data_IF_077886318353
#
_entry.id   IF_077886318353
#
_cell.length_a   1.000
_cell.length_b   1.000
_cell.length_c   1.000
_cell.angle_alpha   90.00
_cell.angle_beta   90.00
_cell.angle_gamma   90.00
#
_symmetry.space_group_name_H-M   'P 1'
#
loop_
_entity.id
_entity.type
_entity.pdbx_description
1 polymer ?
#
# COMPACT_ATOMS: atom_id res chain seq x y z
N UNK A 1 -14.69 -30.12 -31.08
CA UNK A 1 -13.95 -29.61 -30.16
C UNK A 1 -14.61 -29.34 -29.29
N UNK A 2 -14.90 -30.06 -27.52
CA UNK A 2 -15.64 -29.17 -26.49
C UNK A 2 -16.03 -28.13 -26.36
N UNK A 3 -16.47 -27.85 -25.38
CA UNK A 3 -17.07 -26.58 -24.91
C UNK A 3 -15.79 -26.24 -23.95
N UNK A 4 -15.73 -27.23 -22.98
CA UNK A 4 -14.46 -27.32 -22.06
C UNK A 4 -12.92 -27.17 -22.15
N UNK A 5 -12.82 -27.55 -23.53
CA UNK A 5 -10.94 -26.97 -24.14
C UNK A 5 -11.10 -25.42 -24.50
N UNK A 6 -12.08 -24.55 -24.78
CA UNK A 6 -12.19 -23.26 -25.19
C UNK A 6 -12.36 -22.54 -23.91
N UNK A 7 -12.53 -23.01 -22.98
CA UNK A 7 -12.78 -22.84 -21.64
C UNK A 7 -11.42 -22.60 -20.70
N UNK A 8 -10.56 -24.05 -20.92
CA UNK A 8 -9.39 -24.16 -20.45
C UNK A 8 -8.41 -23.32 -21.34
N UNK A 9 -8.42 -22.91 -22.47
CA UNK A 9 -7.71 -21.42 -23.35
C UNK A 9 -7.82 -20.92 -23.09
N UNK A 10 -9.08 -19.94 -22.26
CA UNK A 10 -9.50 -19.01 -22.11
C UNK A 10 -9.06 -18.17 -20.78
N UNK A 11 -9.50 -19.60 -19.97
CA UNK A 11 -8.36 -19.44 -18.62
C UNK A 11 -7.01 -19.33 -18.52
N UNK A 12 -6.53 -20.38 -19.26
CA UNK A 12 -4.98 -20.37 -19.48
C UNK A 12 -4.43 -18.59 -19.91
N UNK A 13 -5.04 -18.40 -20.65
CA UNK A 13 -4.99 -16.85 -21.46
C UNK A 13 -5.33 -15.87 -20.31
N UNK A 14 -6.62 -16.03 -20.03
CA UNK A 14 -6.55 -14.98 -18.59
C UNK A 14 -5.68 -15.17 -17.65
N UNK A 15 -5.01 -16.14 -17.27
CA UNK A 15 -4.38 -16.28 -16.29
C UNK A 15 -2.61 -15.55 -16.50
N UNK A 16 -2.00 -16.27 -17.60
CA UNK A 16 -1.20 -15.79 -18.50
C UNK A 16 -1.04 -14.31 -18.66
N UNK A 17 -2.41 -13.04 -19.39
CA UNK A 17 -2.27 -12.32 -19.13
C UNK A 17 -2.44 -11.17 -17.40
N UNK A 18 -2.67 -12.07 -16.67
CA UNK A 18 -3.02 -11.97 -15.26
C UNK A 18 -1.35 -11.29 -14.04
N UNK A 19 -0.77 -12.73 -14.94
CA UNK A 19 0.47 -13.34 -14.23
C UNK A 19 1.76 -12.06 -15.17
N UNK A 20 1.30 -11.56 -15.84
CA UNK A 20 2.52 -10.52 -16.38
C UNK A 20 2.98 -11.28 -17.28
N UNK A 21 3.17 -12.13 -17.40
CA UNK A 21 3.83 -12.64 -18.46
C UNK A 21 3.63 -12.15 -20.21
N UNK A 22 4.41 -11.54 -20.89
CA UNK A 22 3.85 -10.72 -22.05
C UNK A 22 3.17 -12.00 -23.41
N UNK A 23 2.26 -11.61 -23.92
CA UNK A 23 1.31 -12.31 -24.76
C UNK A 23 2.33 -12.69 -25.75
N UNK A 24 3.67 -12.01 -26.26
CA UNK A 24 4.78 -12.41 -27.11
C UNK A 24 5.62 -13.41 -26.83
N UNK A 25 5.83 -13.97 -25.87
CA UNK A 25 6.32 -15.01 -25.37
C UNK A 25 6.04 -16.69 -25.23
N UNK A 26 4.61 -16.65 -25.78
CA UNK A 26 3.40 -17.37 -25.60
C UNK A 26 3.84 -18.33 -27.23
N UNK A 27 4.80 -17.72 -27.60
CA UNK A 27 5.02 -18.20 -29.46
C UNK A 27 4.67 -20.21 -29.52
N UNK A 28 3.67 -20.44 -29.95
CA UNK A 28 3.88 -21.92 -30.98
C UNK A 28 3.80 -23.45 -29.97
N UNK A 29 4.44 -23.44 -29.00
CA UNK A 29 4.51 -24.77 -28.29
C UNK A 29 3.61 -25.61 -27.69
N UNK A 30 2.57 -24.88 -27.23
CA UNK A 30 1.06 -24.98 -26.88
C UNK A 30 0.01 -26.09 -27.68
N UNK A 31 0.48 -26.18 -28.68
CA UNK A 31 -0.13 -27.72 -29.27
C UNK A 31 -0.07 -28.83 -28.48
N UNK A 32 -1.05 -29.26 -28.00
CA UNK A 32 -1.12 -30.50 -27.34
C UNK A 32 -0.88 -30.69 -25.65
N UNK A 33 -1.17 -29.90 -24.76
CA UNK A 33 -0.85 -30.61 -23.56
C UNK A 33 -2.34 -31.17 -22.85
N UNK A 34 -1.72 -33.05 -22.46
CA UNK A 34 -2.76 -33.68 -22.00
C UNK A 34 -2.67 -32.81 -20.66
N UNK A 35 -3.44 -33.21 -19.32
CA UNK A 35 -3.59 -32.83 -18.38
C UNK A 35 -2.75 -33.03 -17.05
N UNK A 36 -1.76 -34.57 -17.64
CA UNK A 36 -0.88 -35.12 -17.15
C UNK A 36 0.46 -33.95 -17.35
N UNK A 37 1.05 -33.65 -18.64
CA UNK A 37 2.09 -33.07 -18.52
C UNK A 37 2.04 -31.61 -18.39
N UNK A 38 0.36 -30.99 -17.55
CA UNK A 38 0.32 -29.27 -17.33
C UNK A 38 0.47 -29.46 -15.66
N UNK A 39 0.74 -30.98 -14.55
CA UNK A 39 1.02 -31.17 -13.53
C UNK A 39 2.78 -31.46 -13.41
N UNK A 40 3.17 -31.96 -14.11
CA UNK A 40 4.59 -32.16 -14.75
C UNK A 40 5.54 -30.69 -14.39
N UNK A 41 4.65 -29.79 -15.43
CA UNK A 41 5.32 -28.43 -15.52
C UNK A 41 5.05 -27.50 -14.57
N UNK A 42 3.94 -27.83 -13.65
CA UNK A 42 4.09 -27.00 -12.20
C UNK A 42 5.12 -27.27 -11.27
N UNK A 43 5.21 -28.93 -11.12
CA UNK A 43 6.21 -29.41 -10.06
C UNK A 43 7.26 -28.91 -10.69
N UNK A 44 8.01 -28.92 -12.18
CA UNK A 44 9.17 -28.32 -12.29
C UNK A 44 9.68 -27.10 -12.17
N UNK A 45 8.21 -26.05 -12.21
CA UNK A 45 8.15 -24.43 -11.71
C UNK A 45 8.44 -24.32 -10.32
N UNK A 46 7.67 -25.21 -9.37
CA UNK A 46 7.88 -25.49 -8.44
C UNK A 46 9.32 -25.21 -7.73
N UNK A 47 9.81 -26.41 -8.62
CA UNK A 47 11.33 -26.63 -8.20
C UNK A 47 11.85 -25.78 -8.39
N UNK A 48 11.87 -24.90 -9.10
CA UNK A 48 12.43 -23.72 -9.72
C UNK A 48 12.74 -22.61 -8.79
N UNK A 49 13.78 -22.11 -8.19
CA UNK A 49 14.03 -20.67 -8.37
C UNK A 49 13.20 -19.53 -8.21
N UNK A 50 12.13 -19.47 -7.97
CA UNK A 50 11.36 -18.05 -8.19
C UNK A 50 11.87 -16.87 -8.72
N UNK A 51 12.23 -16.12 -9.72
CA UNK A 51 12.73 -15.20 -10.06
C UNK A 51 12.15 -13.84 -9.18
N UNK A 52 12.95 -13.63 -8.14
CA UNK A 52 12.33 -12.09 -7.51
C UNK A 52 11.75 -11.01 -8.55
N UNK A 53 10.91 -10.52 -8.33
CA UNK A 53 10.29 -9.35 -9.45
C UNK A 53 10.35 -8.15 -8.49
N UNK A 54 11.34 -7.00 -9.10
CA UNK A 54 11.30 -6.01 -8.36
C UNK A 54 10.23 -4.79 -8.32
N UNK A 55 9.24 -5.29 -7.91
CA UNK A 55 8.00 -4.34 -8.09
C UNK A 55 7.57 -4.97 -7.13
N UNK A 56 7.66 -6.43 -6.43
CA UNK A 56 6.73 -6.87 -5.27
C UNK A 56 7.56 -6.71 -3.97
N UNK A 57 7.06 -6.11 -3.16
CA UNK A 57 6.99 -6.17 -1.66
C UNK A 57 8.17 -7.52 -0.63
N UNK A 58 7.27 -8.78 -1.24
CA UNK A 58 7.90 -9.89 -0.60
C UNK A 58 9.31 -10.27 -1.81
N UNK A 59 9.21 -9.92 -2.28
CA UNK A 59 10.45 -10.46 -3.52
C UNK A 59 11.62 -9.44 -3.27
N UNK A 60 11.39 -8.16 -2.54
CA UNK A 60 12.53 -6.61 -2.74
C UNK A 60 12.73 -7.29 -1.03
N UNK A 61 11.76 -7.53 0.21
CA UNK A 61 12.04 -7.53 1.73
C UNK A 61 13.18 -8.76 2.06
N UNK A 62 12.92 -10.01 0.90
CA UNK A 62 13.74 -11.27 0.73
C UNK A 62 14.99 -10.86 0.13
N UNK A 63 15.03 -10.29 -0.93
CA UNK A 63 16.83 -9.76 -1.32
C UNK A 63 17.10 -8.82 -0.64
N UNK A 64 16.74 -7.86 0.33
CA UNK A 64 17.26 -7.13 1.37
C UNK A 64 17.73 -8.27 2.79
N UNK A 65 16.75 -9.05 2.76
CA UNK A 65 17.32 -9.97 4.23
C UNK A 65 18.31 -10.73 3.49
N UNK A 66 18.35 -11.51 2.41
CA UNK A 66 19.82 -12.58 2.04
C UNK A 66 21.21 -11.42 2.01
N UNK A 67 20.69 -10.03 2.10
CA UNK A 67 21.99 -9.02 2.10
C UNK A 67 22.84 -8.58 3.27
N UNK A 68 21.97 -9.09 4.28
CA UNK A 68 21.85 -8.91 5.80
C UNK A 68 22.85 -10.08 6.17
N UNK A 69 23.90 -10.20 7.17
CA UNK A 69 24.37 -10.86 8.10
C UNK A 69 23.46 -11.59 9.27
N UNK A 70 23.63 -12.51 9.16
CA UNK A 70 22.29 -13.81 10.36
C UNK A 70 22.36 -12.84 11.79
N UNK A 71 23.78 -12.94 12.00
CA UNK A 71 23.63 -12.20 13.37
C UNK A 71 23.10 -10.75 13.59
N UNK A 72 23.12 -10.05 12.70
CA UNK A 72 22.24 -9.34 12.60
C UNK A 72 20.62 -8.64 12.54
N UNK A 73 20.45 -9.97 11.81
CA UNK A 73 19.03 -10.14 11.68
C UNK A 73 18.63 -10.45 12.60
N UNK A 74 19.05 -11.33 13.58
CA UNK A 74 19.01 -12.11 15.04
C UNK A 74 18.76 -10.67 16.21
N UNK A 75 20.16 -10.18 16.26
CA UNK A 75 19.67 -8.93 17.01
C UNK A 75 18.42 -8.00 16.60
N UNK A 76 18.28 -8.02 15.60
CA UNK A 76 17.35 -6.80 15.04
C UNK A 76 15.82 -7.83 15.58
N UNK A 77 15.16 -8.81 15.30
CA UNK A 77 14.31 -9.88 16.36
C UNK A 77 13.96 -9.41 17.77
N UNK A 78 15.71 -9.14 18.05
CA UNK A 78 15.22 -9.16 19.74
C UNK A 78 14.48 -7.89 20.25
N UNK A 79 14.89 -6.96 19.37
CA UNK A 79 14.75 -5.48 19.99
C UNK A 79 13.34 -4.97 20.08
N UNK A 80 12.61 -5.07 21.10
CA UNK A 80 11.63 -4.37 21.28
C UNK A 80 11.22 -3.10 21.41
N UNK A 81 10.79 -1.86 20.64
CA UNK A 81 11.03 -0.72 20.64
C UNK A 81 10.03 -0.33 22.16
N UNK A 82 10.39 0.16 22.99
CA UNK A 82 9.60 0.41 24.02
C UNK A 82 8.92 2.09 24.36
N UNK A 83 9.84 2.91 23.45
CA UNK A 83 9.24 4.42 23.34
C UNK A 83 9.94 4.95 22.01
N UNK A 84 9.54 6.46 21.47
CA UNK A 84 10.50 7.20 21.00
C UNK A 84 12.16 6.71 21.24
N UNK A 85 12.37 6.96 22.44
CA UNK A 85 13.73 6.31 22.96
C UNK A 85 14.10 5.10 22.38
N UNK A 86 13.08 4.18 22.15
CA UNK A 86 13.93 2.51 21.43
C UNK A 86 13.39 2.75 20.35
N UNK A 87 13.63 3.77 19.19
CA UNK A 87 13.64 3.60 18.02
C UNK A 87 15.30 4.04 17.35
N UNK A 88 15.48 3.16 16.41
CA UNK A 88 16.75 3.26 15.87
C UNK A 88 17.02 4.23 15.47
N UNK A 89 18.04 5.44 15.38
CA UNK A 89 18.14 6.03 14.01
C UNK A 89 19.27 5.76 13.43
N UNK A 90 19.25 5.72 11.87
CA UNK A 90 19.95 5.48 10.61
C UNK A 90 20.12 6.92 9.51
N UNK A 91 21.49 7.14 9.55
CA UNK A 91 21.91 8.06 8.57
C UNK A 91 22.13 7.24 7.17
N UNK A 92 21.70 7.74 6.26
CA UNK A 92 22.15 7.13 4.84
C UNK A 92 22.05 8.10 3.97
N UNK A 93 23.41 7.62 2.89
CA UNK A 93 23.41 9.15 1.86
C UNK A 93 22.49 8.74 0.29
N UNK A 94 22.01 9.75 0.27
CA UNK A 94 21.18 9.61 -0.83
C UNK A 94 20.99 10.85 -1.78
N UNK A 95 20.68 11.25 -2.92
CA UNK A 95 20.74 11.83 -4.19
C UNK A 95 19.47 12.92 -3.68
N UNK A 96 18.71 12.42 -2.95
CA UNK A 96 17.26 13.36 -2.36
C UNK A 96 16.59 13.40 -1.29
N UNK A 97 16.81 14.35 -0.27
CA UNK A 97 16.46 14.10 1.16
C UNK A 97 15.21 13.67 1.72
N UNK A 98 15.55 12.50 2.50
CA UNK A 98 13.93 12.31 2.71
C UNK A 98 13.74 11.55 4.00
N UNK A 99 13.17 11.36 4.78
CA UNK A 99 12.89 10.49 5.98
C UNK A 99 12.04 9.28 5.88
N UNK A 100 12.88 7.90 6.16
CA UNK A 100 11.49 6.55 5.76
C UNK A 100 11.89 6.66 7.30
N UNK A 101 10.19 6.10 8.02
CA UNK A 101 9.65 5.87 8.77
C UNK A 101 9.55 4.04 8.83
N UNK A 102 9.95 3.27 10.15
CA UNK A 102 9.74 2.06 10.05
C UNK A 102 8.94 2.32 11.05
N UNK A 103 7.51 1.37 10.75
CA UNK A 103 6.58 1.62 11.83
C UNK A 103 6.51 0.33 12.49
N UNK A 104 6.20 -0.37 13.74
CA UNK A 104 6.19 -1.47 14.20
C UNK A 104 5.31 -1.87 14.26
N UNK A 105 4.88 -3.31 14.13
CA UNK A 105 3.45 -4.00 14.71
C UNK A 105 2.58 -3.95 15.52
N UNK A 106 1.48 -3.67 16.07
CA UNK A 106 0.88 -3.70 17.09
C UNK A 106 -0.11 -5.25 17.08
N UNK A 107 0.02 -6.00 17.73
CA UNK A 107 -0.85 -6.95 18.12
C UNK A 107 -1.84 -7.01 18.86
N UNK A 108 -3.50 -7.04 18.81
CA UNK A 108 -4.26 -7.11 19.72
C UNK A 108 -4.06 -7.23 20.98
N UNK A 109 -4.43 -6.24 22.06
CA UNK A 109 -4.03 -6.52 23.49
C UNK A 109 -5.73 -6.89 23.77
N UNK A 110 -5.10 -6.91 25.33
CA UNK A 110 -7.02 -6.81 25.78
C UNK A 110 -7.95 -5.50 26.17
N UNK A 111 -6.97 -4.74 26.00
CA UNK A 111 -7.31 -3.26 25.60
C UNK A 111 -7.41 -2.76 24.63
N UNK A 112 -6.53 -2.70 23.01
CA UNK A 112 -6.91 -2.69 21.68
C UNK A 112 -6.82 -3.78 20.90
N UNK A 113 -8.19 -3.66 20.68
CA UNK A 113 -8.46 -5.03 19.67
C UNK A 113 -8.08 -5.19 18.22
N UNK A 114 -7.74 -4.03 17.68
CA UNK A 114 -6.87 -3.57 16.68
C UNK A 114 -5.63 -4.15 17.03
N UNK A 115 -5.47 -4.88 15.49
CA UNK A 115 -4.08 -5.51 14.55
C UNK A 115 -3.98 -4.01 13.96
N UNK A 116 -2.24 -3.50 13.92
CA UNK A 116 -1.53 -2.72 13.27
C UNK A 116 -0.50 -3.16 12.34
N UNK A 117 -0.70 -3.23 11.43
CA UNK A 117 0.54 -4.35 10.87
C UNK A 117 1.49 -3.43 10.53
N UNK A 118 3.01 -3.81 10.48
CA UNK A 118 4.28 -2.93 10.39
C UNK A 118 4.04 -2.42 8.90
N UNK A 119 4.62 -1.64 9.04
CA UNK A 119 4.72 -0.16 7.92
C UNK A 119 5.70 0.60 7.64
N UNK A 120 6.33 0.84 6.44
CA UNK A 120 7.41 1.75 5.76
C UNK A 120 6.60 3.20 5.34
N UNK A 121 6.75 4.31 5.04
CA UNK A 121 6.61 5.32 5.20
C UNK A 121 7.92 6.48 4.64
N UNK A 122 7.51 7.33 3.52
CA UNK A 122 8.88 7.96 3.23
C UNK A 122 7.59 9.42 3.43
N UNK A 123 8.48 10.39 3.77
CA UNK A 123 8.50 12.26 3.78
C UNK A 123 10.00 12.16 2.97
N UNK A 124 9.41 12.90 2.27
CA UNK A 124 9.90 13.63 1.03
C UNK A 124 10.11 15.12 1.22
N UNK A 125 10.77 15.73 1.33
CA UNK A 125 10.83 17.52 0.78
C UNK A 125 11.44 18.12 -0.17
N UNK A 126 10.07 18.43 -0.74
CA UNK A 126 10.06 19.17 -2.14
C UNK A 126 10.25 20.40 -1.96
N UNK A 127 11.12 21.23 -1.69
CA UNK A 127 10.90 22.79 -1.84
C UNK A 127 10.14 22.81 -0.02
N UNK A 128 9.10 23.65 -0.24
CA UNK A 128 8.32 24.21 1.08
C UNK A 128 6.68 23.13 1.35
N UNK A 129 7.17 21.88 0.71
CA UNK A 129 6.04 20.88 0.72
C UNK A 129 6.35 19.37 0.77
N UNK A 130 5.91 18.86 2.16
CA UNK A 130 6.13 17.35 2.18
C UNK A 130 5.53 16.46 1.67
N UNK A 131 6.12 15.40 0.51
CA UNK A 131 5.52 14.71 -0.08
C UNK A 131 5.60 13.43 1.14
N UNK A 132 4.25 12.71 1.18
CA UNK A 132 4.31 11.62 1.89
C UNK A 132 3.88 10.08 0.84
N UNK A 133 4.74 9.31 1.52
CA UNK A 133 5.20 7.81 -0.11
C UNK A 133 4.36 6.99 0.94
N UNK A 134 3.36 6.38 0.65
CA UNK A 134 2.97 5.30 1.24
C UNK A 134 2.68 3.97 0.91
N UNK A 135 3.55 4.09 -0.65
CA UNK A 135 3.11 2.55 -1.11
C UNK A 135 4.53 2.08 -0.66
N UNK A 136 4.19 0.45 -0.21
CA UNK A 136 5.63 0.30 0.45
C UNK A 136 6.38 -0.65 -0.56
N UNK A 137 6.34 -1.27 -1.80
CA UNK A 137 7.36 -1.51 -2.74
C UNK A 137 7.94 0.05 -2.73
N UNK A 138 8.02 0.99 -3.30
CA UNK A 138 8.32 2.51 -3.65
C UNK A 138 9.21 2.68 -2.41
N UNK A 139 8.81 2.68 -1.16
CA UNK A 139 9.80 2.93 -0.03
C UNK A 139 10.97 2.39 0.26
N UNK A 140 10.37 0.85 -0.23
CA UNK A 140 11.23 -0.35 0.06
C UNK A 140 12.45 -0.11 -1.21
N UNK A 141 11.99 0.02 -2.11
CA UNK A 141 12.82 0.94 -3.27
C UNK A 141 13.64 1.90 -2.41
N UNK A 142 13.28 3.02 -2.24
CA UNK A 142 13.90 4.08 -2.12
C UNK A 142 15.55 3.95 -1.01
N UNK A 143 14.95 2.79 0.40
CA UNK A 143 15.28 2.91 1.24
C UNK A 143 16.37 1.69 0.86
N UNK A 144 16.41 0.67 -0.32
CA UNK A 144 17.62 -0.08 -0.74
C UNK A 144 18.27 0.88 -1.36
N UNK A 145 18.33 1.65 -2.46
CA UNK A 145 19.04 2.55 -2.92
C UNK A 145 20.00 3.35 -2.30
N UNK A 146 19.61 4.51 -1.06
CA UNK A 146 19.84 4.99 -0.13
C UNK A 146 20.93 4.16 0.48
N UNK A 147 20.24 2.56 0.45
CA UNK A 147 21.60 1.85 1.82
C UNK A 147 23.01 1.59 0.53
N UNK A 148 22.59 1.28 -0.18
CA UNK A 148 23.06 0.87 -1.52
C UNK A 148 24.63 2.11 -1.87
N UNK A 149 23.73 3.27 -2.38
CA UNK A 149 24.87 4.38 -1.70
C UNK A 149 25.86 4.47 -0.65
N UNK A 150 24.89 4.80 0.66
CA UNK A 150 25.74 4.14 2.01
C UNK A 150 26.60 3.77 1.57
N UNK A 151 26.62 2.61 1.51
CA UNK A 151 27.48 1.24 1.41
C UNK A 151 28.73 1.70 0.49
N UNK A 152 28.59 2.10 -0.96
CA UNK A 152 28.97 2.46 -2.00
C UNK A 152 30.59 3.72 -1.30
N UNK A 153 29.89 4.63 -0.31
CA UNK A 153 31.01 5.68 0.02
C UNK A 153 31.41 5.33 1.27
N UNK A 154 31.17 3.60 1.72
CA UNK A 154 31.75 3.61 2.62
C UNK A 154 31.40 3.82 3.99
N UNK A 155 30.13 4.43 4.09
CA UNK A 155 29.92 5.14 5.52
C UNK A 155 28.92 4.60 6.09
N UNK A 156 28.51 3.42 5.63
CA UNK A 156 27.83 1.93 6.44
C UNK A 156 29.08 1.52 7.86
N UNK A 157 30.41 1.53 7.52
CA UNK A 157 31.23 1.11 8.50
C UNK A 157 31.70 2.74 9.01
N UNK A 158 31.30 4.12 9.09
CA UNK A 158 31.61 5.07 10.22
C UNK A 158 30.97 5.10 10.85
N UNK A 159 31.14 5.54 12.07
CA UNK A 159 30.36 5.95 13.27
C UNK A 159 30.13 7.22 13.61
N UNK A 160 28.73 7.48 13.64
CA UNK A 160 28.36 8.95 13.22
C UNK A 160 28.46 10.15 14.79
N UNK A 161 29.27 11.18 14.36
CA UNK A 161 29.22 12.23 14.94
C UNK A 161 28.18 12.20 15.86
N UNK A 162 28.69 13.02 17.23
CA UNK A 162 27.38 13.80 18.32
C UNK A 162 26.77 14.92 17.27
N UNK A 163 27.65 16.09 16.59
CA UNK A 163 26.99 17.03 15.91
C UNK A 163 25.64 16.77 14.77
N UNK A 164 26.54 15.26 13.86
CA UNK A 164 25.82 14.70 13.16
C UNK A 164 24.19 14.17 13.50
N UNK A 165 24.39 13.39 14.69
CA UNK A 165 23.21 13.02 15.31
C UNK A 165 22.09 14.11 15.82
N UNK A 166 22.72 15.05 16.55
CA UNK A 166 21.60 15.94 17.08
C UNK A 166 21.22 17.27 16.13
N UNK A 167 21.83 17.35 14.74
CA UNK A 167 21.18 18.29 13.49
C UNK A 167 20.18 17.24 13.47
N UNK A 168 20.42 15.96 12.91
CA UNK A 168 19.55 15.00 12.54
C UNK A 168 18.52 14.37 13.39
N UNK A 169 18.40 14.54 14.64
CA UNK A 169 17.55 14.84 15.68
C UNK A 169 16.12 16.00 15.41
N UNK A 170 16.81 17.12 15.56
CA UNK A 170 16.70 18.45 15.48
C UNK A 170 15.39 18.57 14.14
N UNK A 171 16.11 18.46 13.29
CA UNK A 171 15.41 18.10 11.75
C UNK A 171 14.37 17.11 11.62
N UNK A 172 14.54 15.91 12.53
CA UNK A 172 12.92 14.66 12.68
C UNK A 172 12.08 15.52 13.27
N UNK A 173 12.28 16.44 14.40
CA UNK A 173 10.90 16.63 15.10
C UNK A 173 9.35 17.23 14.51
N UNK A 174 9.67 18.25 13.62
CA UNK A 174 8.44 18.68 12.76
C UNK A 174 7.90 17.86 12.04
N UNK A 175 8.69 16.98 11.24
CA UNK A 175 8.16 15.84 10.18
C UNK A 175 7.48 14.99 11.32
N UNK A 176 7.77 14.02 12.28
CA UNK A 176 7.22 13.05 13.31
C UNK A 176 6.13 14.10 14.41
N UNK A 177 6.08 15.15 14.54
CA UNK A 177 4.73 15.67 15.18
C UNK A 177 3.39 15.78 14.52
N UNK A 178 3.78 15.88 12.60
CA UNK A 178 2.75 16.43 12.57
C UNK A 178 2.28 15.05 11.39
N UNK A 179 2.77 13.70 12.13
CA UNK A 179 2.22 12.60 11.10
C UNK A 179 1.10 11.45 12.44
N UNK A 180 0.00 11.27 11.58
CA UNK A 180 -1.29 10.79 12.15
C UNK A 180 -1.65 9.51 11.01
N UNK A 181 -2.90 8.66 12.24
CA UNK A 181 -3.39 7.68 11.25
C UNK A 181 -3.71 8.04 9.97
N UNK A 182 -3.96 8.93 9.69
CA UNK A 182 -4.74 9.62 8.07
C UNK A 182 -3.30 9.03 7.63
N UNK A 183 -2.15 9.52 7.64
CA UNK A 183 -0.73 9.80 7.13
C UNK A 183 -0.62 8.38 6.34
N UNK A 184 -0.48 7.19 7.20
CA UNK A 184 -0.55 5.69 7.55
C UNK A 184 -1.30 4.86 6.55
N UNK A 185 -2.38 5.05 5.99
CA UNK A 185 -3.86 4.64 5.95
C UNK A 185 -3.24 3.52 4.00
N UNK A 186 -3.52 2.61 4.02
CA UNK A 186 -3.40 2.06 2.66
C UNK A 186 -3.71 2.96 1.52
N UNK A 187 -2.54 2.70 0.33
CA UNK A 187 -3.27 3.42 -0.88
C UNK A 187 -4.34 3.39 -1.54
N UNK A 188 -4.83 1.87 -1.51
CA UNK A 188 -6.22 1.04 -1.79
C UNK A 188 -7.08 1.98 -1.13
N UNK A 189 -7.25 2.77 -0.03
CA UNK A 189 -8.38 3.35 0.55
C UNK A 189 -8.03 4.73 0.35
N UNK A 190 -7.68 5.33 -0.60
CA UNK A 190 -7.34 7.04 -0.35
C UNK A 190 -8.39 7.39 -1.42
N UNK A 191 -8.57 6.98 -2.32
CA UNK A 191 -9.34 6.70 -3.54
C UNK A 191 -10.87 6.50 -2.94
N UNK A 192 -11.18 5.62 -1.97
CA UNK A 192 -12.01 5.10 -1.75
C UNK A 192 -12.86 6.32 -0.52
N UNK A 193 -12.03 6.56 0.33
CA UNK A 193 -12.17 7.70 1.40
C UNK A 193 -12.41 9.55 0.48
N UNK A 194 -12.09 9.38 -0.56
CA UNK A 194 -12.28 10.65 -1.22
C UNK A 194 -13.73 10.63 -2.29
N UNK A 195 -13.79 9.86 -2.33
CA UNK A 195 -15.10 9.31 -3.13
C UNK A 195 -16.38 9.04 -2.54
N UNK A 196 -16.15 8.58 -1.21
CA UNK A 196 -17.06 9.04 0.22
C UNK A 196 -17.20 10.04 0.94
N UNK A 197 -15.89 11.20 0.78
CA UNK A 197 -16.37 12.45 1.16
C UNK A 197 -17.20 13.32 0.31
N UNK A 198 -16.73 13.35 -1.51
CA UNK A 198 -17.43 13.83 -2.45
C UNK A 198 -18.89 13.41 -2.09
N UNK A 199 -19.30 11.98 -2.22
CA UNK A 199 -20.49 11.49 -2.32
C UNK A 199 -21.03 12.15 -0.65
N UNK A 200 -20.98 12.29 0.79
CA UNK A 200 -21.00 13.15 2.00
C UNK A 200 -21.34 14.33 1.49
N UNK A 201 -20.33 15.19 1.04
CA UNK A 201 -20.48 16.79 0.99
C UNK A 201 -20.90 16.79 -0.06
N UNK A 202 -21.90 16.66 -0.95
CA UNK A 202 -22.39 16.92 -2.12
C UNK A 202 -21.62 17.59 -3.14
N UNK A 203 -20.56 17.63 -3.20
CA UNK A 203 -19.21 18.77 -3.66
C UNK A 203 -17.80 17.97 -3.74
N UNK A 204 -16.84 18.77 -4.79
CA UNK A 204 -15.88 18.13 -4.72
C UNK A 204 -14.77 18.18 -3.36
N UNK A 205 -14.42 16.67 -3.13
CA UNK A 205 -13.75 16.60 -2.01
C UNK A 205 -12.31 17.31 -1.92
N UNK A 206 -12.56 18.21 -0.70
CA UNK A 206 -11.19 19.05 -0.81
C UNK A 206 -10.37 18.18 0.37
N UNK A 207 -9.10 18.15 0.10
CA UNK A 207 -7.76 17.52 1.00
C UNK A 207 -7.78 16.07 0.85
N UNK A 208 -8.81 15.29 0.20
CA UNK A 208 -8.72 14.10 -0.09
C UNK A 208 -9.41 14.02 0.86
N UNK A 209 -10.56 14.47 1.62
CA UNK A 209 -11.44 14.02 2.89
C UNK A 209 -10.53 14.33 4.49
N UNK A 210 -9.82 14.64 4.08
CA UNK A 210 -8.72 14.93 5.65
C UNK A 210 -9.28 15.93 6.79
N UNK A 211 -9.77 16.81 5.91
CA UNK A 211 -10.52 17.80 6.59
C UNK A 211 -12.10 16.70 7.74
N UNK A 212 -12.69 15.86 7.08
CA UNK A 212 -13.71 14.80 7.28
C UNK A 212 -13.12 13.67 8.51
N UNK A 213 -11.78 13.19 7.57
CA UNK A 213 -11.67 11.71 8.56
C UNK A 213 -10.10 11.69 9.20
N UNK A 214 -9.33 12.98 9.05
CA UNK A 214 -7.84 12.71 9.53
C UNK A 214 -7.95 12.66 11.01
N UNK A 215 -9.08 12.58 11.72
CA UNK A 215 -8.90 12.87 13.32
C UNK A 215 -9.49 11.19 13.24
N UNK A 216 -9.92 10.32 12.10
CA UNK A 216 -10.17 8.55 13.01
C UNK A 216 -8.53 7.84 12.79
N UNK A 217 -8.89 6.92 13.91
CA UNK A 217 -8.07 6.26 13.82
C UNK A 217 -7.65 4.76 13.03
N UNK A 218 -6.55 4.70 11.84
CA UNK A 218 -6.64 3.97 11.06
C UNK A 218 -7.61 2.73 10.73
N UNK A 219 -7.92 1.52 11.93
CA UNK A 219 -9.40 0.60 11.50
C UNK A 219 -10.42 1.53 11.48
N UNK A 220 -10.59 2.72 11.91
CA UNK A 220 -11.72 3.73 11.95
C UNK A 220 -11.91 4.03 10.04
N UNK A 221 -10.85 4.46 9.53
CA UNK A 221 -11.26 4.94 8.25
C UNK A 221 -10.90 3.55 7.55
N UNK A 222 -10.10 1.95 7.34
CA UNK A 222 -10.64 1.17 6.52
C UNK A 222 -11.85 0.35 7.08
N UNK A 223 -12.44 0.49 7.82
CA UNK A 223 -13.67 0.04 8.05
C UNK A 223 -14.71 1.07 7.02
N UNK A 224 -15.20 2.54 7.17
CA UNK A 224 -15.29 3.31 6.31
C UNK A 224 -15.15 3.11 4.83
N UNK A 225 -13.96 2.77 4.42
CA UNK A 225 -13.98 2.53 2.92
C UNK A 225 -14.09 0.92 2.75
N UNK A 226 -13.92 0.07 3.43
CA UNK A 226 -14.49 -0.85 3.49
C UNK A 226 -15.96 -1.26 3.18
N UNK A 227 -16.69 -0.79 3.86
CA UNK A 227 -18.06 -0.52 4.15
C UNK A 227 -18.83 0.56 2.72
N UNK A 228 -17.76 1.32 2.53
CA UNK A 228 -18.00 2.30 1.24
C UNK A 228 -17.99 1.27 0.15
N UNK A 229 -16.62 0.42 -0.26
CA UNK A 229 -16.40 -0.18 -0.94
C UNK A 229 -17.23 -1.52 -1.52
N UNK A 230 -18.30 -1.80 -0.57
CA UNK A 230 -19.32 -2.90 -0.09
C UNK A 230 -20.90 -2.06 -1.24
N UNK A 231 -20.88 -0.61 -1.06
CA UNK A 231 -21.72 -0.09 -1.80
C UNK A 231 -21.49 -0.04 -2.54
N UNK A 232 -20.24 0.24 -3.41
CA UNK A 232 -19.83 0.58 -4.67
C UNK A 232 -20.01 -0.65 -5.48
N UNK A 233 -19.43 -1.83 -4.99
CA UNK A 233 -19.16 -3.43 -5.70
C UNK A 233 -20.08 -3.98 -6.84
N UNK A 234 -21.46 -3.39 -6.61
CA UNK A 234 -22.51 -3.91 -7.79
C UNK A 234 -22.30 -2.89 -8.74
N UNK A 235 -21.70 -1.71 -8.74
CA UNK A 235 -21.54 -0.73 -9.89
C UNK A 235 -20.53 -1.28 -10.51
N UNK A 236 -19.61 -1.63 -9.94
CA UNK A 236 -18.20 -2.34 -10.41
C UNK A 236 -18.28 -3.31 -11.40
N UNK A 237 -19.45 -3.95 -11.73
CA UNK A 237 -19.57 -5.25 -12.35
C UNK A 237 -20.04 -4.52 -13.97
N UNK A 238 -21.29 -3.18 -13.75
CA UNK A 238 -21.78 -2.42 -14.66
C UNK A 238 -20.86 -1.61 -15.18
N UNK A 239 -19.56 -0.98 -14.53
CA UNK A 239 -18.72 -0.11 -14.93
C UNK A 239 -17.75 -0.80 -15.71
N UNK A 240 -17.69 -2.16 -15.27
CA UNK A 240 -16.74 -3.50 -16.36
C UNK A 240 -16.97 -4.07 -17.55
N UNK A 241 -18.13 -3.55 -17.73
CA UNK A 241 -19.05 -4.59 -18.64
C UNK A 241 -19.19 -2.67 -19.81
N UNK A 242 -19.24 -1.78 -19.38
CA UNK A 242 -19.36 -0.49 -20.04
C UNK A 242 -17.83 -0.06 -20.42
N UNK A 243 -16.69 -0.49 -20.18
CA UNK A 243 -15.49 -0.26 -20.14
C UNK A 243 -15.41 -1.43 -21.27
N UNK A 244 -15.28 -2.74 -20.97
CA UNK A 244 -15.44 -3.58 -21.82
C UNK A 244 -16.29 -3.34 -23.39
N UNK A 245 -17.27 -2.89 -23.29
CA UNK A 245 -18.28 -2.45 -24.60
C UNK A 245 -17.19 -0.95 -25.26
N UNK A 246 -16.81 -0.43 -24.34
CA UNK A 246 -16.07 0.81 -24.96
C UNK A 246 -14.45 0.61 -25.81
N UNK A 247 -13.71 -0.48 -25.32
CA UNK A 247 -12.41 -1.17 -25.27
C UNK A 247 -12.97 -2.22 -26.42
N UNK A 248 -13.86 -2.83 -27.07
CA UNK A 248 -14.50 -3.43 -28.19
C UNK A 248 -14.90 -2.52 -29.42
N UNK A 249 -15.75 -1.09 -29.43
CA UNK A 249 -15.34 -0.23 -30.21
C UNK A 249 -13.92 0.29 -30.76
N UNK A 250 -13.24 0.67 -29.01
CA UNK A 250 -12.21 1.80 -29.46
C UNK A 250 -11.22 1.17 -29.86
N UNK A 251 -10.81 0.05 -29.92
CA UNK A 251 -9.59 -1.06 -29.70
C UNK A 251 -8.94 -0.30 -28.61
N UNK A 252 -9.01 0.06 -27.36
CA UNK A 252 -8.36 0.53 -26.70
C UNK A 252 -8.37 0.28 -25.56
N UNK A 253 -7.80 -0.58 -24.44
CA UNK A 253 -8.12 -1.04 -23.15
C UNK A 253 -7.07 -0.09 -22.27
N UNK A 254 -7.99 0.29 -20.92
CA UNK A 254 -7.90 1.14 -20.13
C UNK A 254 -7.41 0.06 -19.25
N UNK A 255 -5.73 0.69 -18.96
CA UNK A 255 -4.96 0.27 -17.75
C UNK A 255 -5.90 -0.18 -16.52
N UNK A 256 -6.61 0.54 -15.92
CA UNK A 256 -7.61 0.42 -14.96
C UNK A 256 -8.56 1.17 -14.95
N UNK A 257 -9.38 0.56 -14.19
CA UNK A 257 -10.90 1.03 -14.15
C UNK A 257 -11.15 1.79 -12.94
N UNK A 258 -10.75 3.10 -12.98
CA UNK A 258 -10.76 4.58 -11.88
C UNK A 258 -12.15 4.19 -10.88
N UNK A 259 -12.20 4.79 -9.98
CA UNK A 259 -13.52 4.75 -8.99
C UNK A 259 -14.08 5.81 -9.35
N UNK A 260 -13.62 6.78 -10.25
CA UNK A 260 -14.58 8.08 -10.74
C UNK A 260 -15.75 6.99 -12.24
N UNK A 261 -15.04 5.91 -12.69
CA UNK A 261 -16.24 4.97 -13.48
C UNK A 261 -17.40 4.70 -12.80
N UNK A 262 -16.98 4.33 -11.78
CA UNK A 262 -18.06 3.41 -10.63
C UNK A 262 -18.67 4.36 -10.07
N UNK A 263 -17.99 5.23 -9.37
CA UNK A 263 -18.71 6.33 -8.53
C UNK A 263 -19.88 7.35 -9.89
N UNK A 264 -19.67 7.05 -11.39
CA UNK A 264 -20.61 7.52 -12.11
C UNK A 264 -21.94 6.88 -12.41
N UNK A 265 -21.71 5.33 -12.26
CA UNK A 265 -22.75 4.34 -12.20
C UNK A 265 -23.45 4.71 -10.97
N UNK A 266 -23.01 4.86 -9.68
CA UNK A 266 -23.61 4.87 -8.87
C UNK A 266 -24.44 6.12 -8.12
N UNK A 267 -24.31 7.54 -8.99
CA UNK A 267 -24.95 8.34 -8.78
C UNK A 267 -26.20 8.30 -9.77
N UNK A 268 -25.74 7.60 -10.73
CA UNK A 268 -27.16 7.01 -11.35
C UNK A 268 -28.30 6.29 -10.49
N UNK A 269 -28.37 5.98 -9.61
CA UNK A 269 -29.68 5.87 -8.56
C UNK A 269 -30.72 6.54 -8.31
N UNK A 270 -31.45 6.06 -7.95
CA UNK A 270 -32.88 6.81 -7.63
C UNK A 270 -33.02 7.71 -6.49
N UNK A 271 -33.04 8.86 -6.30
CA UNK A 271 -32.76 9.61 -5.00
C UNK A 271 -32.89 9.18 -3.89
N UNK A 272 -33.82 8.25 -3.50
CA UNK A 272 -34.21 7.44 -2.46
C UNK A 272 -33.54 6.47 -1.96
N UNK A 273 -32.99 5.54 -3.14
CA UNK A 273 -31.60 5.07 -2.58
C UNK A 273 -30.58 5.48 -2.11
N UNK A 274 -30.08 6.17 -2.67
CA UNK A 274 -29.06 7.75 -2.49
C UNK A 274 -28.80 7.90 -0.79
N UNK A 275 -30.20 8.58 -0.77
CA UNK A 275 -30.58 9.24 0.29
C UNK A 275 -30.29 8.14 1.54
N UNK A 276 -30.51 6.70 1.39
CA UNK A 276 -30.46 5.36 2.18
C UNK A 276 -29.18 5.41 2.44
N UNK A 277 -28.23 5.22 1.27
CA UNK A 277 -26.80 4.92 1.88
C UNK A 277 -26.23 5.87 2.10
N UNK A 278 -26.55 7.29 1.87
CA UNK A 278 -26.09 8.15 2.65
C UNK A 278 -26.13 8.23 3.88
N UNK A 279 -27.63 7.83 4.81
CA UNK A 279 -27.50 7.79 6.34
C UNK A 279 -27.15 6.33 6.64
N UNK A 280 -26.67 5.47 5.86
CA UNK A 280 -25.81 4.42 6.56
C UNK A 280 -24.31 5.13 6.74
N UNK A 281 -24.06 5.65 5.66
CA UNK A 281 -22.38 6.18 6.20
C UNK A 281 -22.60 7.00 6.55
N UNK A 282 -23.39 7.90 6.83
CA UNK A 282 -23.26 8.93 8.10
C UNK A 282 -23.25 8.53 9.44
N UNK A 283 -24.15 7.36 9.71
CA UNK A 283 -24.54 6.81 11.27
C UNK A 283 -22.83 5.87 11.58
N UNK A 284 -22.38 5.43 9.95
CA UNK A 284 -21.17 4.70 10.27
C UNK A 284 -19.38 5.70 10.40
N UNK A 285 -19.83 6.67 9.71
CA UNK A 285 -19.06 8.13 10.64
C UNK A 285 -19.09 7.98 11.73
N UNK A 286 -20.01 8.74 12.51
CA UNK A 286 -20.84 8.93 13.74
C UNK A 286 -19.82 7.86 15.10
N UNK A 287 -20.09 6.21 14.31
CA UNK A 287 -19.79 5.18 15.06
C UNK A 287 -18.31 4.87 15.31
N UNK A 288 -17.61 5.28 13.64
CA UNK A 288 -16.21 5.55 14.02
C UNK A 288 -15.26 6.75 14.46
N UNK A 289 -16.34 8.25 14.67
CA UNK A 289 -16.11 9.46 15.34
C UNK A 289 -15.66 8.81 16.96
N UNK A 290 -17.18 8.46 17.17
CA UNK A 290 -16.79 7.75 18.83
C UNK A 290 -16.43 6.66 19.22
N UNK A 291 -15.97 5.77 18.24
CA UNK A 291 -14.91 5.05 18.37
C UNK A 291 -13.04 5.50 18.45
N UNK A 292 -12.63 6.14 17.80
CA UNK A 292 -11.60 7.69 17.71
C UNK A 292 -11.42 8.64 18.75
N UNK A 293 -12.47 8.87 19.55
CA UNK A 293 -12.12 10.01 20.30
C UNK A 293 -11.24 10.41 21.48
N UNK A 294 -11.42 8.48 22.18
CA UNK A 294 -10.07 8.59 22.80
C UNK A 294 -9.15 8.02 22.77
N UNK A 295 -8.95 7.69 21.39
CA UNK A 295 -7.81 6.65 21.08
C UNK A 295 -6.70 7.69 20.86
N UNK A 296 -5.29 7.53 20.78
CA UNK A 296 -4.01 7.72 20.45
C UNK A 296 -3.98 7.97 19.04
N UNK A 297 -4.06 8.71 18.54
CA UNK A 297 -4.21 9.03 16.26
C UNK A 297 -3.13 8.92 16.10
N UNK A 298 -1.83 9.51 17.01
CA UNK A 298 -0.14 9.59 16.74
C UNK A 298 0.09 8.43 16.26
N UNK A 299 1.05 8.73 15.53
CA UNK A 299 2.25 7.17 14.81
C UNK A 299 3.15 6.60 15.50
N UNK A 300 3.43 7.82 16.44
CA UNK A 300 5.11 8.19 17.36
C UNK A 300 5.39 6.97 17.92
N UNK A 301 3.98 6.77 18.78
CA UNK A 301 4.74 5.23 19.69
C UNK A 301 4.63 4.28 18.64
N UNK A 302 4.46 4.03 17.10
CA UNK A 302 4.87 2.81 16.76
C UNK A 302 5.85 3.05 16.10
N UNK A 303 7.05 4.32 16.04
CA UNK A 303 7.85 4.26 15.21
C UNK A 303 8.78 3.34 15.79
N UNK A 304 9.57 2.40 15.12
CA UNK A 304 10.89 1.35 15.44
C UNK A 304 11.89 2.11 14.88
N UNK A 305 12.02 2.36 13.82
CA UNK A 305 13.61 3.07 13.14
C UNK A 305 12.90 4.08 11.70
N UNK A 306 14.15 4.90 12.09
CA UNK A 306 13.82 6.40 11.53
C UNK A 306 15.38 6.13 10.47
N UNK A 307 15.03 6.01 9.31
CA UNK A 307 16.07 6.41 8.43
C UNK A 307 16.17 7.69 7.52
N UNK A 308 16.93 8.42 8.02
CA UNK A 308 17.67 9.95 7.15
C UNK A 308 18.26 9.86 6.11
N UNK A 309 18.01 10.29 4.98
CA UNK A 309 18.52 10.24 3.53
C UNK A 309 19.24 11.50 3.51
N UNK A 310 20.03 11.96 3.78
CA UNK A 310 21.13 12.96 3.41
C UNK A 310 21.69 13.18 1.96
#
# INVERSE_FOLDING_TARGET
MLSSDKKGRDRIESIALLSGVGASDLADEYLEFSAGDLTDLILEQHKKPRPLRRNNLYDLVEDMRRKLPEARLRSIERIKPVSLWGADLCLLAGRSPMTIIALGGRSPSLVEASYLPPRLLAVRETGDRQEIIRDQPEVTRLLREAYGETAKAGKHQKRLTEAELSSAIEGLQPTLEGLAHWDIRPERIVSLLESLDRFLESGPSKNQGYNRFGHLTLPSLEKLAEAWAQELDPFWIEAKKDVSQRSEKERDIPDYLGINSIYGFFEQQRPKMLTKVRSRMEHLLAAAEKASQNANTQILDRIAVVFRIK
#
